data_IF_110932342805
#
_entry.id   IF_110932342805
#
_cell.length_a   1.000
_cell.length_b   1.000
_cell.length_c   1.000
_cell.angle_alpha   90.00
_cell.angle_beta   90.00
_cell.angle_gamma   90.00
#
_symmetry.space_group_name_H-M   'P 1'
#
loop_
_entity.id
_entity.type
_entity.pdbx_description
1 polymer ?
#
# COMPACT_ATOMS: atom_id res chain seq x y z
N UNK A 1 -26.33 7.96 7.51
CA UNK A 1 -25.41 7.18 7.19
C UNK A 1 -24.12 7.63 7.06
N UNK A 2 -22.93 7.68 7.58
CA UNK A 2 -22.09 8.42 6.76
C UNK A 2 -21.12 7.54 6.24
N UNK A 3 -20.82 7.59 5.27
CA UNK A 3 -20.17 6.67 3.97
C UNK A 3 -18.88 7.75 3.93
N UNK A 4 -17.88 7.23 4.61
CA UNK A 4 -16.14 7.80 4.66
C UNK A 4 -15.23 6.76 4.56
N UNK A 5 -15.06 6.43 3.28
CA UNK A 5 -14.22 5.66 2.70
C UNK A 5 -13.01 6.71 3.02
N UNK A 6 -12.20 6.11 3.64
CA UNK A 6 -10.99 6.78 4.31
C UNK A 6 -9.74 5.74 3.84
N UNK A 7 -9.53 6.31 2.43
CA UNK A 7 -8.08 5.48 1.78
C UNK A 7 -6.54 6.81 2.35
N UNK A 8 -5.36 6.16 2.91
CA UNK A 8 -4.24 6.57 3.33
C UNK A 8 -4.68 7.61 4.11
N UNK A 9 -5.17 8.59 4.76
CA UNK A 9 -5.05 9.63 5.17
C UNK A 9 -5.86 10.09 6.47
N UNK A 10 -6.77 8.80 7.22
CA UNK A 10 -7.13 9.06 8.90
C UNK A 10 -7.48 7.82 9.88
N UNK A 11 -6.31 7.07 9.46
CA UNK A 11 -6.24 6.20 11.12
C UNK A 11 -6.31 7.17 12.38
N UNK A 12 -5.88 8.12 12.47
CA UNK A 12 -6.47 9.14 13.87
C UNK A 12 -8.01 9.69 13.38
N UNK A 13 -8.89 9.73 12.85
CA UNK A 13 -10.23 9.95 12.67
C UNK A 13 -10.87 8.54 12.96
N UNK A 14 -10.05 7.58 12.55
CA UNK A 14 -11.02 6.42 12.36
C UNK A 14 -10.59 5.57 14.20
N UNK A 15 -9.53 6.29 14.60
CA UNK A 15 -9.34 6.15 16.34
C UNK A 15 -10.47 7.03 17.17
N UNK A 16 -10.59 8.23 16.61
CA UNK A 16 -11.74 9.01 17.11
C UNK A 16 -13.11 8.64 16.87
N UNK A 17 -13.54 7.85 15.71
CA UNK A 17 -14.61 6.90 15.98
C UNK A 17 -15.53 6.32 17.02
N UNK A 18 -14.90 5.49 18.51
CA UNK A 18 -14.86 5.39 19.77
C UNK A 18 -15.52 3.83 19.43
N UNK A 19 -15.84 3.47 17.78
CA UNK A 19 -16.24 2.14 18.23
C UNK A 19 -15.09 1.02 18.59
N UNK A 20 -15.72 -0.25 18.82
CA UNK A 20 -14.88 -1.22 19.38
C UNK A 20 -13.59 -1.60 18.63
N UNK A 21 -14.36 -1.69 17.31
CA UNK A 21 -13.28 -2.37 16.10
C UNK A 21 -11.86 -1.13 16.11
N UNK A 22 -11.87 -0.56 16.91
CA UNK A 22 -10.80 0.60 16.69
C UNK A 22 -9.70 0.48 17.54
N UNK A 23 -10.35 -0.64 18.69
CA UNK A 23 -9.22 -0.94 19.59
C UNK A 23 -7.99 -1.95 19.57
N UNK A 24 -7.23 -2.21 19.96
CA UNK A 24 -6.10 -3.05 19.49
C UNK A 24 -5.57 -3.38 18.25
N UNK A 25 -5.57 -1.89 17.30
CA UNK A 25 -6.08 -1.68 16.10
C UNK A 25 -4.20 -0.39 15.94
N UNK A 26 -3.02 -0.55 15.95
CA UNK A 26 -1.76 0.07 15.31
C UNK A 26 -1.65 0.82 14.71
N UNK A 27 -0.79 1.75 14.49
CA UNK A 27 -0.50 2.26 13.50
C UNK A 27 0.85 2.39 13.15
N UNK A 28 1.43 2.10 12.55
CA UNK A 28 3.34 2.91 12.23
C UNK A 28 3.56 3.83 10.68
N UNK A 29 3.73 5.06 11.11
CA UNK A 29 3.91 5.83 10.02
C UNK A 29 5.26 5.39 9.03
N UNK A 30 5.25 5.28 7.73
CA UNK A 30 5.84 5.05 6.97
C UNK A 30 5.85 5.69 5.83
N UNK A 31 7.20 5.83 5.18
CA UNK A 31 7.36 6.89 3.67
C UNK A 31 8.46 6.19 2.98
N UNK A 32 8.56 6.50 1.80
CA UNK A 32 9.30 6.56 1.06
C UNK A 32 10.53 7.48 0.80
N UNK A 33 11.80 7.65 0.50
CA UNK A 33 12.85 7.93 -0.53
C UNK A 33 12.87 7.77 -1.93
N UNK A 34 13.03 8.64 -2.72
CA UNK A 34 13.25 8.64 -4.33
C UNK A 34 14.52 9.50 -4.71
N UNK A 35 15.29 8.70 -5.75
CA UNK A 35 16.16 9.59 -6.28
C UNK A 35 15.82 10.34 -7.96
N UNK A 36 15.56 11.77 -7.65
CA UNK A 36 14.29 11.81 -9.17
C UNK A 36 15.68 12.66 -9.43
N UNK A 37 15.50 11.93 -11.25
CA UNK A 37 15.96 13.01 -12.01
C UNK A 37 15.64 13.15 -13.03
N UNK A 38 15.71 14.61 -13.56
CA UNK A 38 14.87 15.57 -14.28
C UNK A 38 15.57 16.07 -15.79
N UNK A 39 16.75 15.51 -15.53
CA UNK A 39 17.82 15.90 -17.25
C UNK A 39 17.29 14.85 -18.02
N UNK A 40 16.81 15.57 -19.16
CA UNK A 40 15.96 15.24 -20.26
C UNK A 40 16.53 14.12 -21.07
N UNK A 41 18.09 14.55 -20.79
CA UNK A 41 19.07 13.66 -21.69
C UNK A 41 19.16 12.08 -21.14
N UNK A 42 19.07 12.15 -19.66
CA UNK A 42 19.50 10.71 -19.29
C UNK A 42 17.72 10.14 -18.76
N UNK A 43 16.42 11.08 -19.10
CA UNK A 43 15.48 10.77 -19.28
C UNK A 43 15.00 9.80 -20.59
N UNK A 44 15.65 10.32 -21.26
CA UNK A 44 15.50 10.06 -22.63
C UNK A 44 16.00 8.81 -22.97
N UNK A 45 17.15 8.21 -22.46
CA UNK A 45 17.87 6.84 -22.61
C UNK A 45 16.78 5.95 -21.84
N UNK A 46 16.15 6.27 -21.04
CA UNK A 46 15.51 5.23 -20.38
C UNK A 46 13.76 5.42 -20.77
N UNK A 47 13.37 3.85 -21.56
CA UNK A 47 12.20 3.69 -21.58
C UNK A 47 11.38 2.68 -20.91
N UNK A 48 12.42 1.79 -19.84
CA UNK A 48 11.31 0.83 -19.31
C UNK A 48 11.69 0.94 -17.67
N UNK A 49 10.67 0.02 -16.87
CA UNK A 49 11.01 -0.01 -16.08
C UNK A 49 11.87 -1.16 -15.15
N UNK A 50 12.69 -0.98 -14.16
CA UNK A 50 13.59 -1.95 -14.55
C UNK A 50 13.59 -2.21 -12.58
N UNK A 51 13.55 -3.30 -12.21
CA UNK A 51 13.41 -4.05 -10.73
C UNK A 51 15.25 -4.63 -10.68
N UNK A 52 15.41 -4.23 -9.50
CA UNK A 52 16.62 -5.06 -8.65
C UNK A 52 16.17 -6.38 -8.12
N UNK A 53 17.43 -6.91 -8.21
CA UNK A 53 17.90 -8.11 -7.55
C UNK A 53 17.22 -7.90 -5.59
N UNK A 54 16.84 -8.51 -4.88
CA UNK A 54 17.15 -8.48 -3.53
C UNK A 54 18.71 -8.71 -2.87
N UNK A 55 19.14 -7.42 -2.00
CA UNK A 55 20.53 -8.06 -1.85
C UNK A 55 20.27 -9.21 -0.78
N UNK A 56 21.34 -10.02 -0.29
CA UNK A 56 21.03 -11.51 0.46
C UNK A 56 21.21 -10.36 1.85
N UNK A 57 19.54 -10.90 2.10
CA UNK A 57 18.93 -10.76 4.07
C UNK A 57 18.85 -9.04 4.03
N UNK A 58 18.07 -8.56 2.74
CA UNK A 58 17.05 -7.67 3.24
C UNK A 58 15.76 -8.18 2.83
N UNK A 59 14.56 -7.51 3.57
CA UNK A 59 13.34 -7.74 4.26
C UNK A 59 13.17 -8.03 1.97
N UNK A 60 11.97 -8.73 1.87
CA UNK A 60 11.64 -9.00 0.81
C UNK A 60 10.87 -7.92 -0.04
N UNK A 61 10.73 -6.91 0.19
CA UNK A 61 9.73 -5.46 -0.03
C UNK A 61 10.31 -4.35 0.12
N UNK A 62 11.88 -4.45 0.04
CA UNK A 62 12.58 -2.90 0.10
C UNK A 62 13.17 -2.86 -1.19
N UNK A 63 13.35 -3.45 -2.35
CA UNK A 63 14.09 -3.60 -3.58
C UNK A 63 13.92 -2.59 -4.03
N UNK A 64 14.96 -1.24 -4.34
CA UNK A 64 14.93 -0.55 -5.68
C UNK A 64 15.19 -0.45 -6.64
N UNK A 65 13.94 0.55 -7.36
CA UNK A 65 13.39 0.34 -9.08
C UNK A 65 13.58 1.76 -9.78
N UNK A 66 14.61 1.16 -10.93
CA UNK A 66 14.72 2.47 -11.96
C UNK A 66 13.24 2.42 -12.61
N UNK A 67 12.00 3.75 -12.86
CA UNK A 67 11.04 3.91 -13.54
C UNK A 67 10.82 5.15 -14.20
N UNK A 68 10.40 5.02 -15.24
CA UNK A 68 10.16 6.37 -16.09
C UNK A 68 8.47 6.79 -15.43
N UNK A 69 8.86 8.18 -15.11
CA UNK A 69 7.37 8.47 -14.86
C UNK A 69 6.98 10.00 -15.52
N UNK A 70 5.94 9.98 -15.58
CA UNK A 70 4.81 10.98 -15.88
C UNK A 70 4.56 11.87 -14.97
N UNK A 71 5.13 13.29 -14.84
CA UNK A 71 4.75 14.13 -13.69
C UNK A 71 4.68 15.26 -13.75
N UNK A 72 3.44 15.80 -13.82
CA UNK A 72 3.26 17.08 -14.24
C UNK A 72 3.16 17.61 -15.26
N UNK A 73 3.38 16.88 -16.71
CA UNK A 73 3.73 16.94 -18.12
C UNK A 73 5.10 16.95 -18.28
N UNK A 74 5.79 16.70 -17.33
CA UNK A 74 7.78 16.13 -17.71
C UNK A 74 7.62 14.83 -17.31
N UNK A 75 8.79 14.18 -18.36
CA UNK A 75 8.92 12.70 -18.17
C UNK A 75 10.28 13.26 -16.90
N UNK A 76 10.05 12.36 -15.85
CA UNK A 76 10.92 12.23 -14.74
C UNK A 76 11.27 10.77 -14.64
N UNK A 77 12.77 10.41 -14.26
CA UNK A 77 13.25 9.05 -13.82
C UNK A 77 12.94 9.10 -12.19
N UNK A 78 12.81 8.07 -11.41
CA UNK A 78 12.80 7.56 -10.14
C UNK A 78 13.62 6.53 -9.51
N UNK A 79 14.37 6.51 -8.99
CA UNK A 79 15.15 5.58 -8.11
C UNK A 79 15.37 5.56 -6.66
N UNK A 80 14.22 4.24 -6.13
CA UNK A 80 14.17 4.08 -5.00
C UNK A 80 12.53 2.48 -4.99
N UNK A 81 12.21 2.65 -4.01
CA UNK A 81 11.84 3.37 -2.53
C UNK A 81 13.38 3.10 -1.89
N UNK A 82 14.08 3.89 -1.02
CA UNK A 82 14.70 4.20 -0.15
C UNK A 82 13.78 4.43 1.39
N UNK A 83 13.89 3.21 2.18
CA UNK A 83 13.16 3.75 3.31
C UNK A 83 13.25 5.08 4.12
N UNK A 84 12.24 5.93 4.45
CA UNK A 84 12.03 6.58 5.05
C UNK A 84 11.08 6.40 6.11
N UNK A 85 11.60 6.62 7.64
CA UNK A 85 10.69 6.79 8.35
C UNK A 85 10.85 8.12 9.58
N UNK A 86 9.58 8.55 9.55
CA UNK A 86 9.41 9.63 11.12
C UNK A 86 7.83 9.53 11.79
N UNK A 87 7.99 10.02 13.20
CA UNK A 87 6.70 9.88 13.65
C UNK A 87 5.41 10.62 13.41
N UNK A 88 5.83 11.46 12.25
CA UNK A 88 4.49 12.33 11.89
C UNK A 88 3.29 11.19 11.30
N UNK A 89 2.10 11.17 10.96
CA UNK A 89 1.21 10.74 10.41
C UNK A 89 1.17 10.89 9.14
N UNK A 90 1.00 12.71 8.98
CA UNK A 90 0.69 13.43 7.98
C UNK A 90 1.58 14.53 7.68
N UNK A 91 1.72 14.70 6.46
CA UNK A 91 2.70 15.81 5.88
C UNK A 91 2.95 16.67 6.64
N UNK A 92 2.02 17.79 7.10
CA UNK A 92 2.24 18.57 8.25
C UNK A 92 1.74 17.96 9.67
N UNK A 93 2.00 17.14 9.97
CA UNK A 93 1.62 16.54 10.99
C UNK A 93 2.67 16.75 12.60
N UNK A 94 2.23 16.39 13.50
CA UNK A 94 3.63 16.53 14.73
C UNK A 94 4.18 14.93 14.82
N UNK A 95 5.67 16.25 15.86
CA UNK A 95 6.93 15.00 15.88
C UNK A 95 6.29 14.09 16.73
N UNK A 96 5.43 14.05 17.53
CA UNK A 96 4.81 13.16 18.82
C UNK A 96 3.14 12.58 17.97
N UNK A 97 2.93 12.67 16.68
CA UNK A 97 1.76 11.24 16.82
C UNK A 97 2.19 10.47 16.63
N UNK A 98 2.83 9.87 16.54
CA UNK A 98 3.24 8.13 17.02
C UNK A 98 3.70 8.16 18.45
N UNK A 99 3.71 8.49 18.65
CA UNK A 99 3.89 8.52 20.69
C UNK A 99 1.98 9.04 21.12
N UNK A 100 1.48 10.11 20.51
CA UNK A 100 0.42 10.11 20.96
C UNK A 100 -0.88 9.15 20.35
N UNK A 101 -0.42 8.53 19.25
CA UNK A 101 -1.43 7.38 18.84
C UNK A 101 -1.16 6.12 20.11
N UNK A 102 -0.31 5.63 20.80
CA UNK A 102 -0.27 4.59 21.89
C UNK A 102 -1.02 5.29 22.79
N UNK A 103 -1.76 3.99 23.26
CA UNK A 103 -2.39 4.15 24.46
C UNK A 103 -3.07 2.60 25.19
N UNK A 104 -3.21 2.50 26.14
CA UNK A 104 -3.43 0.98 27.13
C UNK A 104 -3.72 -0.27 25.92
N UNK A 105 -4.68 0.04 25.12
CA UNK A 105 -5.24 -0.85 24.35
C UNK A 105 -4.50 -1.55 23.28
N UNK A 106 -3.16 -0.62 22.74
CA UNK A 106 -2.61 -0.93 21.54
C UNK A 106 -1.32 -0.75 22.18
N UNK A 107 -0.86 -0.42 22.71
CA UNK A 107 0.67 -0.65 23.20
C UNK A 107 1.24 -2.00 23.05
N UNK A 108 0.24 -3.08 23.75
CA UNK A 108 0.91 -4.29 23.66
C UNK A 108 1.18 -5.21 22.33
N UNK A 109 0.07 -4.86 21.67
CA UNK A 109 0.05 -4.77 19.60
C UNK A 109 1.15 -4.43 19.14
N UNK A 110 1.10 -2.65 19.36
CA UNK A 110 2.48 -2.18 18.98
C UNK A 110 4.10 -2.60 19.79
N UNK A 111 4.35 -2.87 20.49
CA UNK A 111 5.33 -3.70 21.13
C UNK A 111 5.79 -4.90 20.48
N UNK A 112 4.63 -5.88 20.81
CA UNK A 112 4.88 -7.28 20.17
C UNK A 112 5.23 -7.24 18.73
N UNK A 113 4.78 -6.10 17.50
CA UNK A 113 5.32 -6.03 16.46
C UNK A 113 6.52 -5.25 15.89
N UNK A 114 6.99 -4.72 16.86
CA UNK A 114 8.47 -4.03 16.75
C UNK A 114 9.10 -5.03 17.15
N UNK A 115 9.22 -6.07 18.18
CA UNK A 115 9.85 -7.09 18.70
C UNK A 115 9.38 -8.10 17.37
N UNK A 116 8.67 -8.50 16.64
CA UNK A 116 8.49 -9.85 15.68
C UNK A 116 9.45 -8.74 14.05
N UNK A 117 9.44 -7.85 14.09
CA UNK A 117 9.76 -7.11 12.91
C UNK A 117 11.23 -6.57 13.10
N UNK A 118 11.95 -6.85 14.35
CA UNK A 118 13.11 -6.28 14.09
C UNK A 118 14.06 -6.31 13.54
N UNK A 119 14.24 -7.32 12.65
CA UNK A 119 14.84 -6.57 11.57
C UNK A 119 14.60 -5.65 10.62
N UNK A 120 13.16 -6.06 10.00
CA UNK A 120 13.01 -5.29 8.31
C UNK A 120 12.87 -3.54 9.85
N UNK A 121 13.08 -3.09 10.87
CA UNK A 121 12.97 -1.76 11.70
C UNK A 121 14.39 -1.36 11.73
N UNK A 122 15.04 -2.46 12.53
CA UNK A 122 16.73 -2.09 11.71
C UNK A 122 17.42 -1.63 10.40
N UNK A 123 16.46 -2.59 9.70
CA UNK A 123 17.06 -2.41 8.45
C UNK A 123 16.68 -1.11 8.25
N UNK A 124 15.01 -0.13 8.11
CA UNK A 124 14.68 0.98 7.78
C UNK A 124 15.29 1.94 8.51
N UNK A 125 15.25 1.76 9.73
CA UNK A 125 16.50 3.39 10.29
C UNK A 125 17.57 3.47 9.32
N UNK A 126 18.70 1.99 9.21
CA UNK A 126 20.00 2.29 8.61
C UNK A 126 19.56 3.31 7.50
N UNK A 127 18.89 2.42 6.17
CA UNK A 127 18.06 3.10 5.15
C UNK A 127 17.82 4.91 5.43
N UNK A 128 17.08 5.33 6.66
CA UNK A 128 16.75 6.82 6.78
C UNK A 128 18.15 7.10 7.26
N UNK A 129 19.59 6.30 7.93
CA UNK A 129 20.61 7.19 8.37
C UNK A 129 21.40 7.30 7.02
N UNK A 130 21.08 6.58 5.63
CA UNK A 130 21.66 6.52 4.81
C UNK A 130 21.48 7.94 3.69
N UNK A 131 23.37 8.30 3.31
CA UNK A 131 23.21 9.90 3.30
C UNK A 131 22.71 9.72 0.80
N UNK A 132 22.31 10.78 0.59
CA UNK A 132 22.89 10.98 -0.38
C UNK A 132 23.75 10.04 -1.47
N UNK A 133 25.32 9.83 -0.88
CA UNK A 133 26.08 9.37 -1.76
C UNK A 133 25.82 7.74 -1.59
N UNK A 134 25.39 7.34 -0.66
CA UNK A 134 24.93 6.06 -0.29
C UNK A 134 23.72 5.27 -1.48
N UNK A 135 22.70 6.09 -1.80
CA UNK A 135 21.69 5.86 -2.50
C UNK A 135 22.24 6.28 -3.98
N UNK A 136 23.25 6.86 -4.38
CA UNK A 136 23.40 6.95 -5.53
C UNK A 136 24.48 5.91 -6.03
N UNK A 137 25.44 5.28 -5.28
CA UNK A 137 26.01 4.06 -4.85
C UNK A 137 24.65 2.86 -5.59
N UNK A 138 23.78 2.61 -5.01
CA UNK A 138 22.63 2.00 -5.43
C UNK A 138 22.14 1.93 -6.84
N UNK A 139 22.25 2.95 -7.01
CA UNK A 139 21.68 3.91 -8.81
C UNK A 139 22.70 3.53 -9.39
N UNK A 140 24.10 3.40 -9.20
CA UNK A 140 25.24 2.90 -10.48
C UNK A 140 25.61 1.56 -10.62
N UNK A 141 24.60 0.93 -9.96
CA UNK A 141 24.47 -0.66 -10.10
C UNK A 141 23.14 -1.43 -11.88
N UNK A 142 22.54 -0.20 -11.40
CA UNK A 142 21.66 0.55 -12.80
C UNK A 142 21.87 0.97 -13.68
N UNK A 143 22.55 2.40 -13.28
CA UNK A 143 23.07 3.33 -14.32
C UNK A 143 24.82 3.71 -14.16
N UNK A 144 25.51 3.24 -14.65
CA UNK A 144 27.39 3.05 -14.24
C UNK A 144 27.55 4.40 -14.15
N UNK A 145 26.96 5.48 -15.55
CA UNK A 145 27.11 6.77 -15.64
C UNK A 145 26.74 7.84 -14.45
N UNK A 146 25.90 7.41 -13.74
CA UNK A 146 24.69 8.43 -12.98
C UNK A 146 25.59 9.50 -12.18
N UNK A 147 25.92 10.56 -12.54
CA UNK A 147 26.49 11.87 -11.75
C UNK A 147 25.17 12.74 -11.30
N UNK A 148 26.36 12.99 -9.51
CA UNK A 148 24.96 13.03 -8.75
C UNK A 148 24.78 14.77 -8.80
N UNK A 149 24.74 15.46 -9.64
CA UNK A 149 24.01 16.15 -9.88
C UNK A 149 22.97 16.72 -10.95
N UNK A 150 22.48 15.72 -11.52
CA UNK A 150 20.95 15.00 -12.10
C UNK A 150 20.50 14.55 -11.00
N UNK A 151 20.29 14.24 -9.65
CA UNK A 151 19.39 13.38 -9.00
C UNK A 151 19.77 13.92 -7.76
N UNK A 152 18.01 14.40 -7.32
CA UNK A 152 17.49 15.02 -6.06
C UNK A 152 17.05 13.90 -5.34
N UNK A 153 16.93 14.09 -3.74
CA UNK A 153 16.42 12.97 -2.85
C UNK A 153 15.08 14.01 -2.83
N UNK A 154 13.89 12.90 -3.24
CA UNK A 154 12.34 13.12 -2.79
C UNK A 154 11.77 12.88 -1.91
N UNK A 155 11.32 12.86 -0.49
CA UNK A 155 10.28 12.33 0.42
C UNK A 155 9.11 12.25 -0.34
N UNK A 156 8.68 10.52 -0.53
CA UNK A 156 7.40 10.51 -0.97
C UNK A 156 6.86 11.09 0.39
N UNK A 157 4.91 10.68 -0.23
CA UNK A 157 4.28 10.69 0.76
C UNK A 157 4.20 9.63 1.73
N UNK A 158 3.43 10.80 3.14
CA UNK A 158 3.30 9.62 4.70
C UNK A 158 1.86 8.22 4.02
N UNK A 159 2.27 7.55 4.62
CA UNK A 159 1.45 6.14 4.75
C UNK A 159 1.17 5.60 6.13
N UNK A 160 -0.14 5.25 6.52
CA UNK A 160 -0.06 4.32 7.95
C UNK A 160 0.25 2.87 7.70
N UNK A 161 1.22 1.78 7.77
CA UNK A 161 1.35 0.83 8.13
C UNK A 161 0.31 -0.19 9.36
N UNK A 162 -0.79 -0.68 9.24
CA UNK A 162 -1.75 -1.34 10.37
C UNK A 162 -0.73 -2.64 10.59
N UNK A 163 -1.54 -2.33 12.12
CA UNK A 163 -0.56 -3.06 12.59
C UNK A 163 -1.90 -3.41 13.74
N UNK A 164 -2.16 -5.39 13.63
CA UNK A 164 -3.05 -5.83 14.24
C UNK A 164 -3.27 -7.00 14.61
N UNK A 165 -4.02 -7.83 15.22
CA UNK A 165 -3.68 -8.99 16.27
C UNK A 165 -4.91 -10.03 15.68
N UNK A 166 -4.28 -10.83 15.24
CA UNK A 166 -5.21 -11.64 14.53
C UNK A 166 -4.93 -13.11 15.04
N UNK A 167 -6.22 -14.28 14.51
CA UNK A 167 -5.70 -15.54 15.28
C UNK A 167 -4.57 -16.95 14.74
N UNK A 168 -4.60 -16.09 13.30
CA UNK A 168 -3.24 -16.89 13.01
C UNK A 168 -2.24 -16.43 13.17
N UNK A 169 -1.59 -15.20 12.99
CA UNK A 169 -0.32 -14.51 13.42
C UNK A 169 -0.14 -13.82 14.86
N UNK A 170 -1.11 -13.84 15.56
CA UNK A 170 -1.18 -13.48 16.90
C UNK A 170 -1.06 -12.14 17.45
N UNK A 171 -0.42 -11.64 18.50
CA UNK A 171 -0.19 -9.88 18.55
C UNK A 171 0.72 -9.23 17.62
N UNK A 172 0.49 -8.38 17.42
CA UNK A 172 1.13 -7.28 16.72
C UNK A 172 1.73 -7.62 15.04
N UNK A 173 0.79 -8.08 14.59
CA UNK A 173 0.86 -8.48 12.84
C UNK A 173 0.84 -7.54 12.12
N UNK A 174 2.05 -7.28 10.94
CA UNK A 174 2.21 -5.67 10.19
C UNK A 174 1.11 -6.33 8.87
N UNK A 175 0.06 -6.39 8.79
CA UNK A 175 -0.94 -6.02 7.60
C UNK A 175 -0.78 -5.47 6.38
N UNK A 176 -0.30 -6.20 5.42
CA UNK A 176 0.37 -5.59 4.28
C UNK A 176 -1.26 -5.69 3.53
N UNK A 177 -1.04 -4.62 2.28
CA UNK A 177 -2.40 -4.41 1.38
C UNK A 177 -3.33 -3.45 2.75
N UNK A 178 -4.58 -4.24 1.77
CA UNK A 178 -5.64 -3.48 2.35
C UNK A 178 -6.74 -3.63 3.27
N UNK A 179 -6.86 -3.40 4.74
CA UNK A 179 -7.61 -3.41 5.39
C UNK A 179 -8.89 -3.26 5.51
N UNK A 180 -10.16 -3.87 5.15
CA UNK A 180 -11.36 -3.13 5.82
C UNK A 180 -11.84 -3.36 7.12
N UNK A 181 -12.30 -2.50 7.91
CA UNK A 181 -12.61 -2.47 8.87
C UNK A 181 -14.31 -2.29 8.76
N UNK A 182 -15.07 -2.90 8.68
CA UNK A 182 -16.57 -2.58 9.02
C UNK A 182 -16.95 -2.96 10.85
N UNK A 183 -17.90 -1.27 11.11
CA UNK A 183 -18.14 -1.41 12.60
C UNK A 183 -19.37 -3.00 12.51
N UNK A 184 -19.61 -3.24 13.71
CA UNK A 184 -20.95 -4.45 13.75
C UNK A 184 -21.85 -3.54 13.71
N UNK A 185 -22.06 -2.72 13.85
CA UNK A 185 -23.14 -1.93 13.55
C UNK A 185 -23.87 -1.06 12.12
N UNK A 186 -22.65 -1.71 11.18
CA UNK A 186 -22.27 -1.00 9.72
C UNK A 186 -22.40 0.42 9.71
N UNK A 187 -22.55 1.39 11.08
CA UNK A 187 -22.30 2.86 10.62
C UNK A 187 -21.20 3.63 10.27
N UNK A 188 -20.03 2.87 10.67
CA UNK A 188 -18.64 3.00 10.12
C UNK A 188 -17.70 1.84 9.23
N UNK A 189 -17.27 2.48 7.89
CA UNK A 189 -16.23 1.67 7.56
C UNK A 189 -14.89 2.19 7.28
N UNK A 190 -14.37 1.17 7.53
CA UNK A 190 -12.96 1.87 7.03
C UNK A 190 -11.75 0.90 6.53
N UNK A 191 -11.33 1.61 5.27
CA UNK A 191 -10.49 1.00 4.56
C UNK A 191 -8.94 1.61 4.64
N UNK A 192 -8.08 1.09 5.92
CA UNK A 192 -7.11 1.03 6.17
C UNK A 192 -5.72 0.28 5.57
N UNK A 193 -4.49 1.26 5.76
CA UNK A 193 -3.30 0.21 5.09
C UNK A 193 -3.16 1.14 3.65
N UNK A 194 -2.87 0.16 2.72
CA UNK A 194 -2.65 0.54 1.30
C UNK A 194 -4.04 0.68 0.15
N UNK A 195 -3.70 1.99 -0.60
CA UNK A 195 -4.88 1.76 -1.39
C UNK A 195 -5.07 0.36 -2.10
N UNK A 196 -6.48 -0.37 -2.41
CA UNK A 196 -6.23 -1.41 -2.99
C UNK A 196 -6.10 -1.10 -4.51
N UNK A 197 -5.22 -1.75 -5.02
CA UNK A 197 -4.63 -1.47 -6.65
C UNK A 197 -5.76 -1.94 -7.22
N UNK A 198 -5.69 -2.06 -8.83
CA UNK A 198 -6.70 -2.45 -9.62
C UNK A 198 -7.62 -3.96 -9.55
N UNK A 199 -6.39 -5.05 -9.27
CA UNK A 199 -6.92 -6.03 -9.05
C UNK A 199 -7.76 -6.78 -7.70
N UNK A 200 -7.63 -5.87 -6.12
CA UNK A 200 -8.33 -6.13 -5.58
C UNK A 200 -9.63 -4.90 -5.06
N UNK A 201 -9.50 -3.95 -5.71
CA UNK A 201 -10.59 -2.80 -6.02
C UNK A 201 -11.89 -3.01 -5.76
N UNK A 202 -11.92 -4.04 -7.19
CA UNK A 202 -13.74 -4.95 -6.84
C UNK A 202 -13.99 -5.66 -6.03
N UNK A 203 -13.05 -6.40 -5.42
CA UNK A 203 -13.34 -7.34 -4.68
C UNK A 203 -13.68 -6.37 -3.07
N UNK A 204 -12.79 -5.09 -2.68
CA UNK A 204 -13.22 -4.52 -1.86
C UNK A 204 -14.03 -3.98 -1.74
N UNK A 205 -14.70 -3.51 -2.70
CA UNK A 205 -15.95 -2.74 -3.07
C UNK A 205 -17.65 -3.66 -3.00
N UNK A 206 -17.02 -5.04 -3.50
CA UNK A 206 -18.13 -5.98 -3.00
C UNK A 206 -18.31 -6.38 -1.45
N UNK A 207 -17.05 -6.62 -0.94
CA UNK A 207 -17.08 -7.20 0.35
C UNK A 207 -17.89 -5.64 1.18
N UNK A 208 -17.26 -4.47 0.96
CA UNK A 208 -17.98 -3.41 2.09
C UNK A 208 -19.83 -3.17 1.32
N UNK A 209 -20.28 -3.50 0.37
CA UNK A 209 -21.53 -3.77 0.03
C UNK A 209 -22.17 -5.01 0.79
N UNK A 210 -21.71 -5.70 0.43
CA UNK A 210 -22.22 -7.24 1.27
C UNK A 210 -22.17 -7.01 2.67
N UNK A 211 -20.99 -6.39 3.24
CA UNK A 211 -21.54 -6.53 4.66
C UNK A 211 -22.13 -5.33 5.34
N UNK A 212 -22.12 -4.33 4.89
CA UNK A 212 -22.51 -2.86 5.65
C UNK A 212 -24.20 -2.71 4.41
N UNK A 213 -24.26 -2.72 4.08
CA UNK A 213 -25.88 -2.91 2.71
C UNK A 213 -26.48 -4.09 2.86
N UNK A 214 -26.65 -5.57 3.45
CA UNK A 214 -26.85 -6.93 3.60
C UNK A 214 -28.70 -6.13 3.01
N UNK A 215 -29.10 -5.87 3.32
CA UNK A 215 -30.87 -5.33 3.04
C UNK A 215 -31.11 -4.94 1.30
N UNK A 216 -30.12 -4.20 1.03
CA UNK A 216 -29.82 -3.69 -0.46
C UNK A 216 -29.21 -4.82 -1.07
N UNK A 217 -28.48 -5.82 -1.06
CA UNK A 217 -27.66 -6.70 -2.05
C UNK A 217 -28.51 -7.44 -2.96
N UNK A 218 -29.99 -8.24 -2.42
CA UNK A 218 -31.11 -8.79 -2.98
C UNK A 218 -31.41 -7.87 -4.34
N UNK A 219 -31.76 -6.47 -4.12
CA UNK A 219 -31.60 -5.46 -5.27
C UNK A 219 -30.71 -5.43 -6.33
N UNK A 220 -29.44 -5.31 -5.82
CA UNK A 220 -28.29 -5.13 -6.37
C UNK A 220 -27.83 -6.07 -7.17
N UNK A 221 -28.12 -7.34 -6.90
CA UNK A 221 -27.70 -9.04 -7.63
C UNK A 221 -27.63 -8.87 -8.82
N UNK A 222 -28.88 -8.13 -9.56
CA UNK A 222 -28.78 -8.26 -11.03
C UNK A 222 -28.05 -7.28 -11.30
N UNK A 223 -28.12 -6.12 -11.09
CA UNK A 223 -26.74 -5.02 -12.04
C UNK A 223 -25.54 -5.30 -11.43
N UNK A 224 -25.23 -6.03 -10.18
CA UNK A 224 -23.66 -6.58 -10.01
C UNK A 224 -23.51 -7.99 -11.14
N UNK A 225 -24.56 -8.95 -11.40
CA UNK A 225 -24.16 -9.99 -12.09
C UNK A 225 -24.29 -9.28 -14.00
N UNK A 226 -24.74 -8.48 -13.91
CA UNK A 226 -24.54 -7.59 -15.50
C UNK A 226 -22.90 -7.11 -15.48
N UNK A 227 -22.40 -6.30 -14.28
CA UNK A 227 -20.97 -6.20 -14.07
C UNK A 227 -20.33 -7.22 -14.53
N UNK A 228 -20.03 -7.91 -13.42
CA UNK A 228 -19.36 -9.45 -12.92
C UNK A 228 -20.06 -10.38 -12.99
N UNK A 229 -20.09 -11.47 -14.58
CA UNK A 229 -21.42 -12.35 -14.26
C UNK A 229 -20.77 -13.60 -13.44
N UNK A 230 -19.68 -13.65 -13.12
CA UNK A 230 -18.94 -14.68 -12.28
C UNK A 230 -19.47 -14.56 -10.68
N UNK A 231 -20.17 -13.03 -9.93
CA UNK A 231 -20.13 -12.96 -8.76
C UNK A 231 -21.42 -13.58 -8.20
N UNK A 232 -20.66 -14.33 -7.12
CA UNK A 232 -21.12 -15.13 -6.34
C UNK A 232 -20.79 -16.65 -6.26
N UNK A 233 -19.53 -16.51 -7.55
CA UNK A 233 -19.13 -18.34 -8.06
C UNK A 233 -17.60 -18.57 -7.34
N UNK A 234 -17.18 -19.55 -7.28
CA UNK A 234 -15.80 -19.67 -7.23
C UNK A 234 -15.32 -20.19 -8.60
N UNK A 235 -14.55 -19.14 -9.10
CA UNK A 235 -13.38 -19.13 -10.46
C UNK A 235 -12.07 -20.25 -9.84
N UNK A 236 -12.18 -20.61 -9.01
CA UNK A 236 -11.27 -21.54 -8.26
C UNK A 236 -11.31 -23.01 -8.42
N UNK A 237 -13.04 -23.12 -8.09
CA UNK A 237 -13.58 -24.21 -8.15
C UNK A 237 -13.68 -24.68 -9.44
N UNK A 238 -14.35 -23.60 -10.47
CA UNK A 238 -14.98 -23.67 -11.72
C UNK A 238 -14.58 -23.62 -12.54
N UNK A 239 -13.83 -24.46 -13.45
CA UNK A 239 -12.62 -24.21 -14.07
C UNK A 239 -13.05 -23.78 -15.81
N UNK A 240 -14.48 -24.23 -15.78
CA UNK A 240 -14.79 -24.29 -17.24
C UNK A 240 -15.40 -22.78 -16.97
N UNK A 241 -15.73 -22.22 -16.21
CA UNK A 241 -16.25 -21.08 -15.78
C UNK A 241 -15.46 -19.38 -15.95
N UNK A 242 -14.40 -20.37 -15.25
CA UNK A 242 -12.85 -19.65 -15.64
C UNK A 242 -12.20 -19.18 -16.59
N UNK A 243 -12.22 -20.35 -17.76
CA UNK A 243 -12.27 -20.35 -18.63
C UNK A 243 -13.21 -19.13 -19.67
N UNK A 244 -14.50 -19.33 -19.77
CA UNK A 244 -14.95 -18.73 -20.25
C UNK A 244 -14.99 -17.13 -19.72
N UNK A 245 -15.26 -16.78 -18.80
CA UNK A 245 -15.08 -15.44 -17.98
C UNK A 245 -13.66 -14.79 -19.14
N UNK A 246 -12.36 -15.51 -18.97
CA UNK A 246 -10.91 -15.26 -19.49
C UNK A 246 -11.46 -15.16 -20.92
N UNK A 247 -11.79 -15.59 -21.82
CA UNK A 247 -12.23 -15.31 -22.97
C UNK A 247 -13.27 -14.62 -23.45
N UNK A 248 -14.29 -14.31 -22.74
CA UNK A 248 -15.29 -13.29 -23.08
C UNK A 248 -14.13 -11.57 -22.60
N UNK A 249 -13.67 -11.57 -21.26
CA UNK A 249 -12.87 -10.63 -20.93
C UNK A 249 -11.83 -10.09 -22.17
N UNK A 250 -11.23 -11.46 -22.51
CA UNK A 250 -9.76 -10.94 -23.17
C UNK A 250 -10.59 -10.89 -24.79
N UNK A 251 -11.50 -11.03 -24.98
CA UNK A 251 -12.15 -10.68 -26.69
C UNK A 251 -12.94 -9.12 -26.19
N UNK A 252 -13.57 -8.56 -25.09
CA UNK A 252 -13.94 -7.68 -24.66
C UNK A 252 -12.77 -6.07 -24.83
N UNK A 253 -11.65 -6.69 -24.40
CA UNK A 253 -10.68 -6.17 -24.02
C UNK A 253 -9.46 -5.82 -25.18
N UNK A 254 -9.26 -6.64 -26.46
CA UNK A 254 -8.83 -6.97 -27.70
C UNK A 254 -7.52 -7.58 -26.78
N UNK A 255 -7.46 -8.50 -26.01
CA UNK A 255 -6.05 -9.11 -25.87
C UNK A 255 -5.96 -10.19 -26.83
N UNK A 256 -7.16 -10.83 -27.12
CA UNK A 256 -6.66 -12.38 -28.20
C UNK A 256 -6.54 -12.17 -29.50
N UNK A 257 -6.66 -10.95 -30.14
CA UNK A 257 -6.51 -10.99 -31.25
C UNK A 257 -5.09 -9.83 -31.56
N UNK A 258 -3.67 -9.50 -30.91
CA UNK A 258 -2.71 -9.12 -30.70
C UNK A 258 -1.61 -9.83 -30.79
#
# INVERSE_FOLDING_TARGET
MYLLVLVDMRYHCYKKTGIPESKHLGGFPISGAFLVCNNPKVVAEHEAKVYGKEPPGTPPMTVPHLDRRYIQDENTLLFGPFAAIGPKFLKNGSNLDLFKSLNTSNVGTMLASAFKNFPLVKYSIQEVLAKKEDRMKELRRFVPNAKDEDWDIHIAGKRVQVIKDTKEHGRGYIQFGTEVVNSKDHSVIALLGESPGASTSVSVALEVLEKNFPEYIKEWDGKIKEMIPSYGQSLIEDYALLKEIRQATGNELDLINK
#
